data_IF_180112596647
#
_entry.id   IF_180112596647
#
_cell.length_a   1.000
_cell.length_b   1.000
_cell.length_c   1.000
_cell.angle_alpha   90.00
_cell.angle_beta   90.00
_cell.angle_gamma   90.00
#
_symmetry.space_group_name_H-M   'P 1'
#
loop_
_entity.id
_entity.type
_entity.pdbx_description
1 polymer ?
#
# COMPACT_ATOMS: atom_id res chain seq x y z
N UNK A 1 5.36 -36.60 1.28
CA UNK A 1 5.12 -35.35 2.06
C UNK A 1 5.42 -34.31 1.20
N UNK A 2 4.06 -33.29 1.10
CA UNK A 2 4.32 -31.67 0.66
C UNK A 2 5.23 -30.72 0.64
N UNK A 3 6.57 -30.49 0.09
CA UNK A 3 7.27 -29.51 -0.07
C UNK A 3 6.71 -28.61 -0.11
N UNK A 4 6.61 -27.97 1.25
CA UNK A 4 5.99 -26.16 1.34
C UNK A 4 6.74 -25.38 1.21
N UNK A 5 6.16 -24.54 -0.43
CA UNK A 5 7.58 -23.52 -1.24
C UNK A 5 7.88 -23.13 -0.26
N UNK A 6 9.18 -22.35 0.06
CA UNK A 6 9.86 -21.73 0.49
C UNK A 6 9.22 -20.16 0.35
N UNK A 7 9.22 -19.78 1.94
CA UNK A 7 8.47 -18.30 1.97
C UNK A 7 8.64 -17.50 1.30
N UNK A 8 10.68 -17.73 0.80
CA UNK A 8 11.32 -16.77 0.39
C UNK A 8 10.92 -16.77 -1.04
N UNK A 9 10.21 -17.54 -1.90
CA UNK A 9 9.77 -17.38 -3.32
C UNK A 9 8.58 -16.65 -3.35
N UNK A 10 7.75 -17.05 -2.55
CA UNK A 10 6.48 -16.41 -2.09
C UNK A 10 6.47 -14.63 -2.28
N UNK A 11 7.63 -14.14 -0.99
CA UNK A 11 7.96 -12.61 -0.90
C UNK A 11 8.65 -12.46 -2.26
N UNK A 12 9.22 -12.85 -2.48
CA UNK A 12 9.93 -12.41 -4.27
C UNK A 12 9.33 -12.23 -5.08
N UNK A 13 8.05 -13.02 -4.91
CA UNK A 13 7.23 -12.98 -6.35
C UNK A 13 6.28 -11.94 -5.81
N UNK A 14 5.90 -11.54 -4.33
CA UNK A 14 5.03 -10.38 -3.76
C UNK A 14 6.07 -8.85 -4.38
N UNK A 15 7.38 -9.31 -4.78
CA UNK A 15 8.28 -7.94 -4.73
C UNK A 15 8.88 -7.95 -6.59
N UNK A 16 8.59 -8.62 -7.13
CA UNK A 16 8.90 -8.75 -8.49
C UNK A 16 8.27 -7.66 -9.37
N UNK A 17 6.91 -7.63 -8.87
CA UNK A 17 5.98 -6.39 -9.86
C UNK A 17 7.02 -4.43 -9.75
N UNK A 18 8.31 -4.63 -9.00
CA UNK A 18 9.14 -3.61 -9.02
C UNK A 18 10.33 -3.48 -9.84
N UNK A 19 10.33 -4.91 -11.21
CA UNK A 19 11.79 -4.77 -11.39
C UNK A 19 12.79 -3.50 -12.08
N UNK A 20 13.17 -3.59 -11.53
CA UNK A 20 14.16 -1.95 -12.25
C UNK A 20 13.84 -2.02 -13.65
N UNK A 21 13.43 -2.73 -14.77
CA UNK A 21 13.80 -2.57 -16.12
C UNK A 21 12.20 -1.88 -16.47
N UNK A 22 11.06 -2.24 -15.76
CA UNK A 22 10.16 -1.29 -15.92
C UNK A 22 9.98 -0.18 -14.97
N UNK A 23 10.37 -0.43 -14.56
CA UNK A 23 10.37 0.56 -13.48
C UNK A 23 11.04 2.24 -14.06
N UNK A 24 12.70 1.33 -14.84
CA UNK A 24 13.49 2.90 -15.37
C UNK A 24 12.32 3.26 -16.73
N UNK A 25 11.56 3.06 -17.58
CA UNK A 25 10.57 3.12 -18.12
C UNK A 25 9.60 3.81 -18.25
N UNK A 26 8.93 3.87 -16.93
CA UNK A 26 8.25 4.63 -16.44
C UNK A 26 8.86 5.91 -15.57
N UNK A 27 9.71 5.66 -15.12
CA UNK A 27 10.88 6.78 -14.22
C UNK A 27 10.96 8.01 -15.87
N UNK A 28 11.27 7.65 -16.92
CA UNK A 28 10.76 8.61 -17.98
C UNK A 28 9.64 9.90 -17.58
N UNK A 29 8.60 9.47 -17.29
CA UNK A 29 7.68 9.72 -17.63
C UNK A 29 6.98 10.42 -16.57
N UNK A 30 7.63 9.99 -15.26
CA UNK A 30 7.68 10.68 -13.91
C UNK A 30 8.10 11.76 -12.90
N UNK A 31 9.74 11.46 -14.21
CA UNK A 31 10.61 12.35 -14.04
C UNK A 31 10.71 13.57 -14.86
N UNK A 32 9.83 13.61 -15.65
CA UNK A 32 9.26 14.92 -16.49
C UNK A 32 8.35 15.73 -15.61
N UNK A 33 7.24 15.32 -15.09
CA UNK A 33 6.47 16.17 -14.32
C UNK A 33 7.45 16.32 -13.04
N UNK A 34 8.02 16.06 -12.50
CA UNK A 34 8.78 16.46 -11.33
C UNK A 34 9.94 18.01 -11.20
N UNK A 35 10.17 17.98 -12.75
CA UNK A 35 11.21 18.89 -13.21
C UNK A 35 10.64 19.97 -13.83
N UNK A 36 9.08 20.38 -14.02
CA UNK A 36 8.24 21.00 -14.80
C UNK A 36 7.60 22.04 -13.73
N UNK A 37 7.33 21.41 -12.70
CA UNK A 37 6.80 21.95 -11.40
C UNK A 37 7.82 22.04 -10.14
N UNK A 38 8.66 23.16 -9.82
CA UNK A 38 9.74 23.39 -8.80
C UNK A 38 9.04 22.86 -7.42
N UNK A 39 9.89 21.84 -7.18
CA UNK A 39 9.87 20.72 -6.65
C UNK A 39 8.75 21.59 -4.83
N UNK A 40 9.36 22.89 -4.25
CA UNK A 40 8.02 23.09 -3.76
C UNK A 40 6.74 23.35 -3.83
N UNK A 41 6.12 23.07 -4.78
CA UNK A 41 4.95 23.23 -5.61
C UNK A 41 4.07 21.94 -5.03
N UNK A 42 5.43 20.64 -5.58
CA UNK A 42 4.45 19.70 -5.03
C UNK A 42 4.34 19.00 -3.54
N UNK A 43 5.84 19.90 -2.68
CA UNK A 43 5.97 19.58 -1.28
C UNK A 43 4.31 20.46 -0.66
N UNK A 44 3.97 21.83 -1.07
CA UNK A 44 2.73 22.48 -0.86
C UNK A 44 1.43 21.91 -1.46
N UNK A 45 1.17 21.18 -2.27
CA UNK A 45 -0.07 20.18 -2.71
C UNK A 45 0.06 19.34 -1.54
N UNK A 46 1.26 18.21 -1.34
CA UNK A 46 1.48 17.38 -0.11
C UNK A 46 0.72 17.76 1.05
N UNK A 47 1.16 18.87 1.78
CA UNK A 47 0.64 19.50 2.61
C UNK A 47 1.25 19.03 3.82
N UNK A 48 1.25 19.37 4.68
CA UNK A 48 2.03 18.41 6.24
C UNK A 48 1.07 17.46 6.63
N UNK A 49 2.36 16.60 7.23
CA UNK A 49 1.44 15.14 7.86
C UNK A 49 1.93 15.29 9.41
N UNK A 50 0.92 15.09 9.89
CA UNK A 50 1.34 15.01 11.72
C UNK A 50 2.65 13.44 11.63
N UNK A 51 3.28 14.09 12.14
CA UNK A 51 4.76 12.52 12.82
C UNK A 51 3.65 11.48 13.69
N UNK A 52 4.30 10.65 12.92
CA UNK A 52 3.80 9.10 13.57
C UNK A 52 5.41 8.66 14.52
N UNK A 53 4.66 8.73 15.55
CA UNK A 53 5.79 7.70 16.45
C UNK A 53 6.03 6.02 16.36
N UNK A 54 7.12 5.86 16.32
CA UNK A 54 7.58 4.35 16.35
C UNK A 54 7.84 3.83 14.86
N UNK A 55 7.41 4.47 13.90
CA UNK A 55 7.51 3.98 12.38
C UNK A 55 9.11 3.74 12.39
N UNK A 56 9.01 2.30 11.33
CA UNK A 56 10.61 2.02 11.38
C UNK A 56 11.24 1.82 9.78
N UNK A 57 10.35 1.69 9.06
CA UNK A 57 10.39 2.53 7.45
C UNK A 57 9.87 3.53 7.03
N UNK A 58 8.76 3.02 7.56
CA UNK A 58 7.86 4.46 6.44
C UNK A 58 8.19 5.66 7.25
N UNK A 59 7.90 6.78 6.67
CA UNK A 59 7.94 8.19 7.10
C UNK A 59 6.43 8.74 7.47
N UNK A 60 5.74 9.90 7.75
CA UNK A 60 5.08 10.25 8.20
C UNK A 60 4.29 10.49 7.20
N UNK A 61 3.90 10.82 5.85
CA UNK A 61 3.52 10.69 4.58
C UNK A 61 3.23 9.63 4.13
N UNK A 62 4.33 8.60 3.65
CA UNK A 62 3.54 7.43 3.58
C UNK A 62 2.95 6.88 4.28
N UNK A 63 2.94 6.83 5.64
CA UNK A 63 2.08 6.28 6.10
C UNK A 63 0.66 6.96 6.28
N UNK A 64 0.56 8.15 6.13
CA UNK A 64 -0.88 8.73 5.37
C UNK A 64 -1.62 8.36 4.30
N UNK A 65 -0.70 8.38 3.28
CA UNK A 65 -0.94 7.92 1.83
C UNK A 65 -1.16 6.08 2.25
N UNK A 66 -0.64 5.61 2.84
CA UNK A 66 -1.43 3.90 2.92
C UNK A 66 -2.59 4.31 3.93
N UNK A 67 -2.66 5.21 4.93
CA UNK A 67 -3.82 5.41 5.77
C UNK A 67 -5.03 5.36 4.41
N UNK A 68 -4.85 6.21 3.55
CA UNK A 68 -5.50 6.93 2.79
C UNK A 68 -6.07 5.42 1.50
N UNK A 69 -5.12 4.78 1.33
CA UNK A 69 -5.18 3.88 0.61
C UNK A 69 -6.06 2.20 1.30
N UNK A 70 -5.67 2.24 2.18
CA UNK A 70 -6.55 1.15 3.62
C UNK A 70 -8.15 1.99 3.11
N UNK A 71 -8.42 3.17 3.53
CA UNK A 71 -9.87 3.68 3.19
C UNK A 71 -10.42 3.73 2.20
N UNK A 72 -9.50 3.56 1.00
CA UNK A 72 -10.03 3.28 -0.28
C UNK A 72 -10.54 2.07 -0.73
N UNK A 73 -9.49 1.21 0.02
CA UNK A 73 -9.34 -0.42 -0.22
C UNK A 73 -10.13 -1.04 -0.17
N UNK A 74 -10.56 -1.16 1.22
CA UNK A 74 -11.28 -1.47 2.53
C UNK A 74 -12.18 -1.17 2.94
N UNK A 75 -13.38 -1.56 2.01
CA UNK A 75 -14.84 -0.62 2.76
C UNK A 75 -15.17 -1.43 4.00
N UNK A 76 -15.86 -1.10 4.89
CA UNK A 76 -16.59 -1.43 5.73
C UNK A 76 -17.89 -2.24 5.18
N UNK A 77 -17.83 -4.03 5.70
CA UNK A 77 -18.51 -4.18 5.17
C UNK A 77 -19.55 -5.24 6.25
N UNK A 78 -20.61 -5.58 6.19
CA UNK A 78 -22.14 -6.55 7.24
C UNK A 78 -20.78 -7.74 7.23
N UNK A 79 -20.06 -8.29 6.60
CA UNK A 79 -19.69 -9.65 6.76
C UNK A 79 -18.78 -9.76 7.29
N UNK A 80 -18.03 -8.74 7.80
CA UNK A 80 -16.60 -8.48 8.78
C UNK A 80 -17.15 -6.94 9.20
N UNK A 81 -17.66 -6.98 10.28
CA UNK A 81 -18.33 -5.58 10.93
C UNK A 81 -17.26 -4.96 11.77
N UNK A 82 -16.21 -5.40 11.18
CA UNK A 82 -14.69 -4.54 11.62
C UNK A 82 -14.63 -3.55 11.25
N UNK A 83 -14.40 -2.42 11.33
CA UNK A 83 -13.56 -1.38 10.39
C UNK A 83 -12.31 -1.17 10.23
N UNK A 84 -11.83 -1.11 8.90
CA UNK A 84 -10.23 -1.81 8.65
C UNK A 84 -9.27 0.09 8.74
N UNK A 85 -10.10 0.79 8.83
CA UNK A 85 -9.45 2.31 9.54
C UNK A 85 -9.43 2.05 10.91
N UNK A 86 -9.65 1.28 11.90
CA UNK A 86 -9.29 1.51 12.99
C UNK A 86 -8.33 0.44 13.34
N UNK A 87 -8.08 -0.70 12.79
CA UNK A 87 -6.83 -1.63 12.80
C UNK A 87 -5.48 -1.14 12.59
N UNK A 88 -5.16 0.17 12.60
CA UNK A 88 -3.72 0.78 11.96
C UNK A 88 -2.80 -0.41 11.42
N UNK A 89 -3.76 -0.21 10.19
CA UNK A 89 -2.84 -1.60 9.07
C UNK A 89 -1.22 -0.94 8.63
N UNK A 90 -1.74 0.55 8.67
CA UNK A 90 0.00 0.93 7.97
C UNK A 90 0.78 0.51 8.93
N UNK A 91 0.61 0.62 10.04
CA UNK A 91 1.89 0.09 11.12
C UNK A 91 2.04 -1.06 11.45
N UNK A 92 1.15 -2.01 10.97
CA UNK A 92 1.48 -3.19 10.79
C UNK A 92 2.33 -3.72 9.23
N UNK A 93 1.74 -2.64 8.48
CA UNK A 93 2.98 -2.78 7.74
C UNK A 93 4.12 -2.42 7.51
N UNK A 94 4.46 -0.93 7.65
CA UNK A 94 5.88 -0.82 8.61
C UNK A 94 6.52 -1.70 9.59
N UNK A 95 6.16 -2.43 9.82
CA UNK A 95 6.25 -3.55 10.88
C UNK A 95 7.02 -4.69 9.97
N UNK A 96 6.01 -5.41 8.80
CA UNK A 96 6.31 -5.67 8.09
C UNK A 96 7.59 -5.68 6.98
N UNK A 97 8.02 -4.47 6.65
CA UNK A 97 8.86 -4.04 6.17
C UNK A 97 10.09 -3.12 6.62
N UNK A 98 10.16 -3.69 7.68
CA UNK A 98 11.38 -3.03 8.57
C UNK A 98 12.32 -4.55 8.45
N UNK A 99 11.84 -5.97 8.33
CA UNK A 99 12.53 -6.53 8.13
C UNK A 99 12.95 -7.13 6.70
N UNK A 100 12.58 -6.27 5.50
CA UNK A 100 12.74 -6.67 4.40
C UNK A 100 14.00 -5.85 3.87
N UNK A 101 14.69 -6.57 2.58
CA UNK A 101 15.57 -5.75 2.22
C UNK A 101 15.59 -4.47 1.35
N UNK A 102 16.46 -3.78 1.86
CA UNK A 102 16.48 -2.30 1.46
C UNK A 102 15.64 -2.16 0.24
N UNK A 103 16.55 -2.29 -0.63
CA UNK A 103 15.65 -2.25 -2.07
C UNK A 103 14.51 -2.86 -2.02
N UNK A 104 13.93 -3.31 -1.87
CA UNK A 104 12.46 -3.76 -1.63
C UNK A 104 11.43 -2.56 -0.95
N UNK A 105 12.22 -2.56 -0.09
CA UNK A 105 11.10 -0.83 0.94
C UNK A 105 11.59 0.55 0.28
N UNK A 106 12.72 0.96 -0.69
CA UNK A 106 12.97 2.02 -1.35
C UNK A 106 11.84 1.51 -2.62
N UNK A 107 12.01 0.55 -3.38
CA UNK A 107 10.78 0.38 -4.48
C UNK A 107 9.45 0.45 -3.99
N UNK A 108 8.86 -0.07 -2.96
CA UNK A 108 7.50 0.40 -2.15
C UNK A 108 7.94 1.69 -1.75
N UNK A 109 8.54 2.87 -1.46
CA UNK A 109 8.07 3.86 -1.19
C UNK A 109 8.08 4.82 -2.62
N UNK A 110 8.96 3.93 -3.08
CA UNK A 110 8.54 5.06 -4.89
C UNK A 110 7.08 4.39 -5.18
N UNK A 111 6.72 3.37 -5.14
CA UNK A 111 5.48 3.30 -5.47
C UNK A 111 4.26 3.77 -4.74
N UNK A 112 4.54 4.61 -3.12
CA UNK A 112 3.84 5.35 -2.52
C UNK A 112 3.77 6.62 -3.10
N UNK A 113 4.70 6.80 -3.37
CA UNK A 113 5.35 8.67 -3.81
C UNK A 113 4.31 8.56 -5.41
N UNK A 114 4.44 7.85 -6.12
CA UNK A 114 3.31 7.43 -7.25
C UNK A 114 1.97 7.16 -6.97
N UNK A 115 1.52 7.00 -6.35
CA UNK A 115 0.29 6.95 -5.76
C UNK A 115 -0.20 7.82 -4.72
N UNK A 116 0.63 8.75 -4.14
CA UNK A 116 0.02 10.11 -3.60
C UNK A 116 0.45 11.08 -4.69
N UNK A 117 1.15 11.06 -5.44
CA UNK A 117 1.19 11.99 -6.88
C UNK A 117 0.14 11.88 -7.99
N UNK A 118 -0.83 10.08 -7.70
CA UNK A 118 -1.53 9.82 -8.94
C UNK A 118 -2.17 10.60 -9.64
N UNK A 119 -3.12 11.18 -8.49
CA UNK A 119 -4.42 12.36 -9.63
C UNK A 119 -3.59 13.28 -10.14
N UNK A 120 -2.13 14.00 -9.69
CA UNK A 120 -1.46 15.24 -10.61
C UNK A 120 -0.81 14.36 -11.84
N UNK A 121 -0.57 13.37 -11.57
CA UNK A 121 0.00 12.68 -12.59
C UNK A 121 -1.05 12.43 -14.18
N UNK A 122 -1.82 11.29 -13.23
CA UNK A 122 -2.39 10.70 -14.23
C UNK A 122 -3.61 11.55 -14.79
N UNK A 123 -4.02 12.52 -13.79
CA UNK A 123 -5.73 12.96 -14.23
C UNK A 123 -5.54 14.72 -14.56
N UNK A 124 -4.26 14.78 -14.03
CA UNK A 124 -4.19 16.54 -14.09
C UNK A 124 -4.72 17.60 -12.87
N UNK A 125 -5.14 16.81 -12.04
CA UNK A 125 -5.57 17.22 -11.13
C UNK A 125 -4.32 17.72 -9.65
N UNK A 126 -4.92 19.31 -9.44
CA UNK A 126 -3.61 19.90 -8.58
C UNK A 126 -4.03 19.49 -7.05
N UNK A 127 -4.19 18.64 -7.05
CA UNK A 127 -4.00 17.39 -5.58
C UNK A 127 -3.57 16.49 -5.18
N UNK A 128 -3.60 15.94 -3.93
CA UNK A 128 -2.94 14.62 -4.05
C UNK A 128 -3.75 13.39 -3.29
N UNK A 129 -3.37 11.97 -3.50
CA UNK A 129 -4.40 11.32 -3.10
C UNK A 129 -4.70 11.03 -1.47
N UNK A 130 -4.14 11.17 -1.11
CA UNK A 130 -4.13 11.42 0.34
C UNK A 130 -5.46 12.78 0.50
N UNK A 131 -5.09 13.61 -0.05
CA UNK A 131 -6.51 15.13 0.60
C UNK A 131 -7.61 15.00 -0.61
N UNK A 132 -7.34 13.67 -1.29
CA UNK A 132 -9.07 13.19 -2.40
C UNK A 132 -9.78 13.66 -1.76
N UNK A 133 -11.51 13.63 -1.00
CA UNK A 133 -12.22 13.30 -0.95
C UNK A 133 -12.75 11.46 -0.62
N UNK A 134 -13.52 10.65 0.31
CA UNK A 134 -13.19 9.32 0.69
C UNK A 134 -14.22 8.96 -1.15
N UNK A 135 -14.98 9.50 -1.62
CA UNK A 135 -15.62 8.87 -2.51
C UNK A 135 -15.06 8.93 -3.44
N UNK A 136 -14.10 10.09 -4.09
CA UNK A 136 -13.13 10.13 -5.41
C UNK A 136 -11.58 9.69 -4.55
N UNK A 137 -11.43 9.76 -3.71
CA UNK A 137 -9.96 8.68 -3.69
C UNK A 137 -10.44 7.37 -3.90
N UNK A 138 -11.63 6.52 -3.90
CA UNK A 138 -12.18 4.97 -3.85
C UNK A 138 -12.15 4.50 -5.17
N UNK A 139 -12.88 6.16 -5.97
CA UNK A 139 -13.42 5.69 -7.76
C UNK A 139 -11.58 6.28 -8.33
N UNK A 140 -10.99 7.27 -7.65
CA UNK A 140 -9.63 6.99 -8.30
C UNK A 140 -8.47 5.95 -8.29
N UNK A 141 -8.45 5.24 -6.60
CA UNK A 141 -7.85 3.45 -6.78
C UNK A 141 -8.71 3.00 -7.69
N UNK A 142 -9.94 2.57 -7.96
CA UNK A 142 -10.69 1.45 -8.53
C UNK A 142 -10.23 1.80 -10.23
N UNK A 143 -10.15 3.11 -10.60
CA UNK A 143 -9.54 3.58 -11.50
C UNK A 143 -8.20 2.97 -12.73
N UNK A 144 -7.24 2.68 -11.33
CA UNK A 144 -5.86 2.20 -11.61
C UNK A 144 -5.97 0.88 -12.10
N UNK A 145 -6.90 -0.28 -11.34
CA UNK A 145 -6.91 -1.52 -11.32
C UNK A 145 -7.93 -2.05 -12.85
N UNK A 146 -8.52 -0.89 -13.45
CA UNK A 146 -8.89 -1.21 -14.67
C UNK A 146 -7.95 -0.03 -16.01
N UNK A 147 -7.13 0.54 -15.63
CA UNK A 147 -6.30 1.09 -16.78
C UNK A 147 -5.69 0.41 -17.59
N UNK A 148 -5.60 0.51 -18.87
CA UNK A 148 -4.77 0.58 -20.08
C UNK A 148 -2.96 0.20 -19.19
N UNK A 149 -2.92 1.56 -18.60
CA UNK A 149 -1.52 1.65 -18.20
C UNK A 149 -0.72 0.34 -17.47
N UNK A 150 -0.02 -0.35 -17.56
CA UNK A 150 0.30 -1.56 -17.09
C UNK A 150 1.42 -1.25 -15.24
N UNK A 151 1.67 0.22 -15.45
CA UNK A 151 2.40 0.16 -14.37
C UNK A 151 1.11 0.88 -12.94
N UNK A 152 0.02 1.68 -13.30
CA UNK A 152 -1.29 1.90 -12.66
C UNK A 152 -2.07 0.40 -12.10
N UNK A 153 -2.30 -0.85 -12.74
CA UNK A 153 -2.43 -2.01 -12.59
C UNK A 153 -1.53 -2.89 -12.04
N UNK A 154 -0.14 -2.90 -12.14
CA UNK A 154 0.95 -3.75 -11.44
C UNK A 154 0.83 -3.03 -9.75
N UNK A 155 0.94 -1.66 -9.79
CA UNK A 155 1.30 -1.27 -8.28
C UNK A 155 -0.47 -1.05 -7.96
N UNK A 156 -1.27 -1.18 -8.27
CA UNK A 156 -2.98 -1.19 -7.89
C UNK A 156 -2.99 -3.00 -7.41
N UNK A 157 -2.20 -4.12 -8.16
CA UNK A 157 -2.20 -5.38 -7.65
C UNK A 157 -1.45 -6.00 -6.69
N UNK A 158 0.06 -4.89 -6.52
CA UNK A 158 1.07 -5.37 -5.80
C UNK A 158 0.12 -4.90 -4.13
N UNK A 159 -0.36 -3.49 -3.86
CA UNK A 159 -0.57 -2.90 -2.93
C UNK A 159 -1.65 -3.85 -2.14
N UNK A 160 -3.09 -4.07 -3.69
CA UNK A 160 -4.04 -5.08 -2.88
C UNK A 160 -3.50 -6.50 -1.94
N UNK A 161 -2.60 -6.90 -2.59
CA UNK A 161 -1.98 -8.38 -2.29
C UNK A 161 -1.18 -7.95 -0.75
N UNK A 162 -0.36 -6.85 -0.58
CA UNK A 162 0.18 -6.64 0.57
C UNK A 162 -0.78 -5.82 1.55
N UNK A 163 -1.77 -4.82 0.87
CA UNK A 163 -2.52 -4.74 2.44
C UNK A 163 -4.20 -5.83 2.47
N UNK A 164 -4.27 -7.46 1.91
CA UNK A 164 -4.74 -7.64 2.47
C UNK A 164 -4.36 -8.83 2.76
N UNK A 165 -3.03 -9.35 3.22
CA UNK A 165 -1.95 -9.49 3.68
C UNK A 165 -2.10 -9.83 4.76
N UNK A 166 -1.76 -8.22 5.52
CA UNK A 166 -1.75 -7.69 6.47
C UNK A 166 -3.10 -7.64 7.48
N UNK A 167 -4.50 -7.02 6.40
CA UNK A 167 -5.25 -7.40 7.07
C UNK A 167 -6.27 -8.54 7.57
N UNK A 168 -5.90 -9.75 6.95
CA UNK A 168 -5.94 -10.64 6.97
C UNK A 168 -4.91 -11.42 8.26
N UNK A 169 -3.96 -11.26 8.67
CA UNK A 169 -3.53 -11.51 9.65
C UNK A 169 -3.91 -10.81 11.08
N UNK A 170 -4.49 -9.91 10.81
CA UNK A 170 -4.94 -9.19 11.99
C UNK A 170 -5.95 -10.83 12.72
N UNK A 171 -5.84 -11.24 13.78
CA UNK A 171 -6.72 -12.00 14.74
C UNK A 171 -7.85 -11.73 14.72
N UNK A 172 -8.34 -10.27 14.76
CA UNK A 172 -9.52 -10.00 14.96
C UNK A 172 -10.73 -10.14 13.60
N UNK A 173 -9.75 -10.83 12.61
CA UNK A 173 -10.48 -10.69 11.50
C UNK A 173 -11.29 -12.80 11.04
N UNK A 174 -10.11 -13.23 11.85
CA UNK A 174 -10.23 -14.69 11.44
C UNK A 174 -12.02 -15.17 11.83
N UNK A 175 -12.39 -14.48 12.99
CA UNK A 175 -13.79 -15.56 13.36
C UNK A 175 -14.58 -15.28 11.94
N UNK A 176 -14.69 -14.36 11.40
CA UNK A 176 -15.41 -13.74 10.06
C UNK A 176 -15.56 -14.26 8.91
N UNK A 177 -13.90 -14.52 8.89
CA UNK A 177 -13.25 -15.92 7.59
C UNK A 177 -13.58 -17.26 7.58
N UNK A 178 -14.33 -17.95 8.87
CA UNK A 178 -13.93 -19.02 9.31
C UNK A 178 -12.51 -19.86 9.49
N UNK A 179 -11.76 -19.02 10.04
CA UNK A 179 -10.24 -18.80 10.41
C UNK A 179 -9.95 -19.62 12.26
N UNK A 180 -9.85 -20.75 12.16
CA UNK A 180 -9.53 -21.03 13.77
C UNK A 180 -8.33 -20.53 13.98
N UNK A 181 -7.62 -20.04 13.55
CA UNK A 181 -6.53 -19.67 14.03
C UNK A 181 -5.10 -20.66 14.06
N UNK A 182 -4.14 -20.53 13.94
CA UNK A 182 -3.10 -21.63 13.66
C UNK A 182 -2.82 -22.48 14.81
N UNK A 183 -2.61 -23.88 14.56
CA UNK A 183 -2.68 -24.95 15.45
C UNK A 183 -2.34 -25.02 16.38
N UNK A 184 -1.06 -24.41 16.01
CA UNK A 184 -0.11 -24.09 17.36
C UNK A 184 -0.81 -22.94 18.84
N UNK A 185 -0.87 -22.02 18.15
CA UNK A 185 -1.72 -21.18 19.29
C UNK A 185 -3.05 -22.13 20.39
N UNK A 186 -3.24 -23.26 19.81
CA UNK A 186 -4.57 -24.26 20.13
C UNK A 186 -3.97 -24.65 21.53
N UNK A 187 -2.33 -25.24 21.35
CA UNK A 187 -1.84 -26.15 22.31
C UNK A 187 -1.55 -25.34 23.31
N UNK A 188 -1.37 -24.41 23.40
CA UNK A 188 -1.17 -23.40 25.14
C UNK A 188 -2.53 -22.97 25.92
N UNK A 189 -3.35 -24.00 25.48
CA UNK A 189 -4.91 -23.39 26.23
C UNK A 189 -5.44 -25.25 26.84
N UNK A 190 -4.49 -25.62 27.17
CA UNK A 190 -4.59 -27.37 27.38
C UNK A 190 -3.85 -27.11 28.92
#
# INVERSE_FOLDING_TARGET
MPSTPPEESAREGLFSFLSRRRFLKAGVVAGGAILGVGGGGLLALRGHAPSVKGLRALDAHEYRTLQSLVEAMLPKTDAVPIDPASMDLPRAFDAFLADEPKHNVEDLQKALVLIEFGPLVFEGRLTTFSRLAPAERAEHWRAWALSDNLLRRQVSIAMRKFLNLVYFDHQEVWPYIGYPGPSMMRSTAR
#
